data_IF_918303296477
#
_entry.id   IF_918303296477
#
_cell.length_a   1.000
_cell.length_b   1.000
_cell.length_c   1.000
_cell.angle_alpha   90.00
_cell.angle_beta   90.00
_cell.angle_gamma   90.00
#
_symmetry.space_group_name_H-M   'P 1'
#
loop_
_entity.id
_entity.type
_entity.pdbx_description
1 polymer ?
#
# COMPACT_ATOMS: atom_id res chain seq x y z
N UNK A 1 22.78 -1.46 -25.27
CA UNK A 1 21.75 -0.97 -25.47
C UNK A 1 21.48 -0.10 -24.39
N UNK A 2 21.26 0.79 -23.96
CA UNK A 2 20.72 0.93 -22.84
C UNK A 2 19.27 0.93 -22.79
N UNK A 3 18.91 0.20 -21.99
CA UNK A 3 17.34 0.27 -21.77
C UNK A 3 16.57 1.45 -21.06
N UNK A 4 16.79 2.31 -21.64
CA UNK A 4 15.64 3.64 -21.43
C UNK A 4 14.88 3.09 -20.23
N UNK A 5 14.56 3.21 -19.20
CA UNK A 5 13.18 3.00 -18.09
C UNK A 5 12.57 4.23 -18.81
N UNK A 6 11.21 3.88 -19.27
CA UNK A 6 10.13 4.42 -19.76
C UNK A 6 9.61 5.65 -18.73
N UNK A 7 10.49 5.68 -17.73
CA UNK A 7 10.06 6.92 -16.08
C UNK A 7 10.91 8.05 -17.04
N UNK A 8 12.13 7.99 -17.78
CA UNK A 8 12.59 9.50 -18.57
C UNK A 8 11.26 10.13 -19.05
N UNK A 9 10.93 9.35 -19.81
CA UNK A 9 9.91 10.27 -20.50
C UNK A 9 8.80 10.99 -20.25
N UNK A 10 7.97 10.78 -18.78
CA UNK A 10 7.04 11.38 -17.70
C UNK A 10 7.22 12.11 -17.55
N UNK A 11 8.76 12.48 -16.83
CA UNK A 11 8.82 13.38 -16.01
C UNK A 11 9.28 14.78 -16.70
N UNK A 12 8.79 15.21 -17.74
CA UNK A 12 8.93 16.96 -18.09
C UNK A 12 7.87 17.56 -17.48
N UNK A 13 7.72 17.13 -16.22
CA UNK A 13 7.47 17.60 -15.26
C UNK A 13 8.23 19.02 -15.14
N UNK A 14 7.57 20.20 -14.30
CA UNK A 14 8.34 21.56 -13.86
C UNK A 14 9.12 20.47 -12.90
N UNK A 15 9.87 21.27 -12.29
CA UNK A 15 11.09 21.14 -11.66
C UNK A 15 9.89 20.57 -9.79
N UNK A 16 8.67 21.69 -9.65
CA UNK A 16 8.24 21.55 -8.25
C UNK A 16 7.60 20.18 -8.22
N UNK A 17 7.10 20.06 -9.86
CA UNK A 17 5.51 18.60 -10.18
C UNK A 17 7.08 17.06 -9.44
N UNK A 18 8.13 17.27 -10.03
CA UNK A 18 9.00 16.35 -9.66
C UNK A 18 9.25 15.91 -8.06
N UNK A 19 8.79 17.42 -6.98
CA UNK A 19 9.56 16.98 -5.93
C UNK A 19 8.27 15.98 -5.37
N UNK A 20 6.70 16.70 -5.84
CA UNK A 20 5.54 15.90 -5.48
C UNK A 20 5.64 14.37 -6.04
N UNK A 21 5.93 14.04 -7.08
CA UNK A 21 5.98 12.88 -7.42
C UNK A 21 7.30 11.95 -6.77
N UNK A 22 7.79 12.28 -6.30
CA UNK A 22 8.89 11.66 -5.70
C UNK A 22 8.68 11.51 -3.82
N UNK A 23 7.84 12.16 -3.07
CA UNK A 23 7.47 12.38 -1.67
C UNK A 23 6.49 11.41 -2.13
N UNK A 24 5.11 11.35 -3.39
CA UNK A 24 4.04 10.00 -3.23
C UNK A 24 4.82 8.94 -3.64
N UNK A 25 5.51 8.97 -4.43
CA UNK A 25 6.89 7.28 -4.48
C UNK A 25 7.12 7.22 -3.31
N UNK A 26 7.46 7.58 -2.36
CA UNK A 26 8.70 7.55 -0.78
C UNK A 26 7.12 7.07 -0.31
N UNK A 27 5.98 7.59 -0.43
CA UNK A 27 4.76 7.46 0.30
C UNK A 27 4.10 5.71 0.24
N UNK A 28 4.14 5.07 -1.01
CA UNK A 28 3.71 3.77 -1.50
C UNK A 28 4.85 2.95 -1.69
N UNK A 29 6.00 3.56 -1.41
CA UNK A 29 7.01 2.55 -1.33
C UNK A 29 7.35 2.21 0.61
N UNK A 30 6.91 3.09 1.05
CA UNK A 30 6.68 2.94 2.84
C UNK A 30 5.72 2.43 3.58
N UNK A 31 4.56 3.03 2.83
CA UNK A 31 2.75 2.34 3.25
C UNK A 31 2.31 1.22 2.22
N UNK A 32 2.78 0.99 1.15
CA UNK A 32 2.29 -0.21 0.20
C UNK A 32 0.94 -0.09 0.27
N UNK A 33 0.39 1.26 -0.15
CA UNK A 33 -1.07 1.40 -0.60
C UNK A 33 -1.18 0.40 -1.65
N UNK A 34 -2.68 -0.47 -1.58
CA UNK A 34 -3.17 -1.52 -2.76
C UNK A 34 -3.96 -0.15 -3.66
N UNK A 35 -4.58 0.60 -3.29
CA UNK A 35 -5.67 1.63 -4.09
C UNK A 35 -5.18 2.65 -4.09
N UNK A 36 -5.62 3.60 -4.75
CA UNK A 36 -5.28 4.40 -5.40
C UNK A 36 -5.67 5.94 -4.29
N UNK A 37 -7.46 5.82 -4.38
CA UNK A 37 -8.43 6.29 -3.82
C UNK A 37 -9.93 5.18 -3.19
N UNK A 38 -10.66 5.75 -2.87
CA UNK A 38 -11.87 4.86 -2.04
C UNK A 38 -12.58 4.52 -3.14
N UNK A 39 -12.96 5.04 -4.35
CA UNK A 39 -13.68 4.57 -5.31
C UNK A 39 -13.00 3.53 -6.41
N UNK A 40 -11.46 3.62 -6.36
CA UNK A 40 -10.44 2.50 -7.02
C UNK A 40 -10.42 0.87 -5.81
N UNK A 41 -11.10 0.98 -4.91
CA UNK A 41 -11.45 0.08 -4.13
C UNK A 41 -12.77 -0.99 -4.53
N UNK A 42 -11.78 -2.50 -4.88
CA UNK A 42 -12.71 -3.34 -5.34
C UNK A 42 -13.79 -4.49 -4.18
N UNK A 43 -15.27 -3.67 -4.52
CA UNK A 43 -16.21 -4.54 -3.50
C UNK A 43 -16.07 -5.61 -3.20
N UNK A 44 -15.14 -6.58 -4.11
CA UNK A 44 -14.53 -7.75 -3.30
C UNK A 44 -13.85 -7.82 -2.35
N UNK A 45 -12.94 -7.17 -2.36
CA UNK A 45 -12.24 -6.85 -1.26
C UNK A 45 -12.83 -6.33 -0.15
N UNK A 46 -13.97 -5.36 -0.50
CA UNK A 46 -14.71 -4.57 0.74
C UNK A 46 -15.41 -6.07 1.55
N UNK A 47 -15.93 -6.75 0.28
CA UNK A 47 -16.46 -7.84 1.18
C UNK A 47 -16.41 -9.16 1.70
N UNK A 48 -15.04 -9.30 1.03
CA UNK A 48 -13.87 -10.33 1.80
C UNK A 48 -13.30 -9.55 3.72
N UNK A 49 -12.72 -8.62 3.54
CA UNK A 49 -12.67 -7.83 5.09
C UNK A 49 -14.23 -7.67 5.83
N UNK A 50 -14.76 -7.36 5.24
CA UNK A 50 -16.21 -7.59 6.11
C UNK A 50 -16.64 -8.60 6.69
N UNK A 51 -16.19 -10.05 5.92
CA UNK A 51 -16.54 -11.43 6.42
C UNK A 51 -15.75 -11.54 7.77
N UNK A 52 -14.11 -11.27 7.34
CA UNK A 52 -13.11 -11.39 8.62
C UNK A 52 -13.18 -10.69 9.59
N UNK A 53 -14.03 -8.84 9.29
CA UNK A 53 -13.75 -8.60 10.51
C UNK A 53 -14.95 -8.62 11.44
N UNK A 54 -16.04 -9.45 10.67
CA UNK A 54 -17.02 -9.46 11.41
C UNK A 54 -17.11 -11.26 12.21
N UNK A 55 -16.59 -12.20 11.96
CA UNK A 55 -15.94 -13.09 12.72
C UNK A 55 -14.76 -12.65 13.93
N UNK A 56 -14.14 -11.51 13.95
CA UNK A 56 -13.47 -11.22 14.45
C UNK A 56 -13.99 -10.35 15.94
N UNK A 57 -14.85 -9.43 15.22
CA UNK A 57 -15.73 -8.78 15.97
C UNK A 57 -16.43 -9.64 17.13
N UNK A 58 -17.30 -10.81 16.51
CA UNK A 58 -17.99 -11.49 17.30
C UNK A 58 -16.88 -12.43 17.85
N UNK A 59 -15.81 -12.90 17.92
CA UNK A 59 -15.19 -13.74 18.96
C UNK A 59 -14.55 -12.50 19.87
N UNK A 60 -14.25 -11.67 19.65
CA UNK A 60 -14.21 -10.50 20.91
C UNK A 60 -15.66 -10.75 21.96
N UNK A 61 -16.36 -10.90 21.83
CA UNK A 61 -17.59 -11.19 22.53
C UNK A 61 -18.66 -9.86 22.48
N UNK A 62 -18.67 -9.37 21.66
CA UNK A 62 -19.26 -8.02 21.53
C UNK A 62 -20.41 -8.58 21.22
N UNK A 63 -21.53 -7.83 21.68
CA UNK A 63 -23.22 -8.17 21.08
C UNK A 63 -23.71 -7.77 19.81
N UNK A 64 -24.27 -9.01 19.23
CA UNK A 64 -24.32 -9.23 17.95
C UNK A 64 -25.13 -8.44 16.89
N UNK A 65 -25.71 -7.15 17.93
CA UNK A 65 -26.64 -5.74 17.67
C UNK A 65 -25.54 -4.76 17.21
N UNK A 66 -24.26 -4.97 18.16
CA UNK A 66 -23.68 -3.86 17.53
C UNK A 66 -22.39 -4.17 16.53
N UNK A 67 -22.34 -5.71 16.17
CA UNK A 67 -21.25 -5.82 15.52
C UNK A 67 -21.23 -5.29 14.24
N UNK A 68 -22.43 -5.13 13.53
CA UNK A 68 -22.57 -4.07 12.09
C UNK A 68 -21.77 -3.00 11.88
N UNK A 69 -22.21 -2.18 13.09
CA UNK A 69 -21.68 -0.88 13.42
C UNK A 69 -20.39 -0.72 13.35
N UNK A 70 -20.18 -1.57 14.31
CA UNK A 70 -18.45 -2.14 14.55
C UNK A 70 -17.63 -2.26 13.30
N UNK A 71 -18.29 -3.22 12.78
CA UNK A 71 -17.72 -3.67 11.56
C UNK A 71 -17.55 -2.38 10.09
N UNK A 72 -18.47 -1.96 10.23
CA UNK A 72 -18.75 -0.57 9.34
C UNK A 72 -17.50 0.29 9.87
N UNK A 73 -16.96 0.46 10.89
CA UNK A 73 -16.54 1.77 11.48
C UNK A 73 -14.84 1.01 11.30
N UNK A 74 -14.42 -0.28 11.37
CA UNK A 74 -13.90 -0.64 10.81
C UNK A 74 -12.93 -0.34 9.88
N UNK A 75 -14.09 -1.12 9.10
CA UNK A 75 -13.70 -0.70 7.49
C UNK A 75 -13.32 0.27 6.76
N UNK A 76 -13.94 1.26 7.46
CA UNK A 76 -13.75 2.94 6.90
C UNK A 76 -12.10 3.18 6.97
N UNK A 77 -11.71 2.25 8.28
CA UNK A 77 -10.90 2.58 8.72
C UNK A 77 -9.24 2.40 8.27
N UNK A 78 -10.02 0.69 7.39
CA UNK A 78 -9.21 0.29 6.87
C UNK A 78 -9.01 0.56 5.13
N UNK A 79 -10.22 0.86 4.95
CA UNK A 79 -9.94 1.26 3.66
C UNK A 79 -9.17 2.99 3.30
N UNK A 80 -9.16 3.48 4.54
CA UNK A 80 -8.35 4.52 4.65
C UNK A 80 -6.66 4.37 4.94
N UNK A 81 -6.59 3.18 5.20
CA UNK A 81 -4.97 2.52 5.31
C UNK A 81 -4.75 2.12 4.25
N UNK A 82 -5.54 1.59 3.31
CA UNK A 82 -5.10 0.92 1.96
C UNK A 82 -5.14 1.87 0.80
N UNK A 83 -5.85 2.62 0.70
CA UNK A 83 -5.94 3.85 -0.47
C UNK A 83 -5.20 4.98 0.10
N UNK A 84 -3.70 4.95 -0.82
CA UNK A 84 -2.67 6.02 -1.03
C UNK A 84 -2.93 7.56 -1.07
N UNK A 85 -4.46 7.88 -1.39
CA UNK A 85 -4.53 9.20 -1.17
C UNK A 85 -5.53 9.99 0.06
N UNK A 86 -5.72 8.69 0.93
CA UNK A 86 -6.48 8.98 2.37
C UNK A 86 -5.48 8.31 3.35
N UNK A 87 -4.49 7.92 3.27
CA UNK A 87 -3.41 7.68 3.87
C UNK A 87 -2.49 9.09 4.66
N UNK A 88 -2.74 8.66 5.91
CA UNK A 88 -1.37 10.06 6.28
C UNK A 88 -0.23 9.80 5.54
N UNK A 89 0.43 11.25 5.10
CA UNK A 89 1.73 11.45 4.75
C UNK A 89 2.56 11.50 5.67
N UNK A 90 4.06 10.52 5.21
CA UNK A 90 4.61 10.30 6.03
C UNK A 90 6.05 11.52 6.34
N UNK A 91 5.81 12.39 5.70
CA UNK A 91 6.62 13.74 6.24
C UNK A 91 6.22 14.28 7.07
N UNK A 92 4.59 14.34 6.92
CA UNK A 92 3.75 15.30 7.67
C UNK A 92 2.44 14.51 8.29
N UNK A 93 2.63 13.77 9.10
CA UNK A 93 1.25 12.99 9.30
C UNK A 93 0.21 14.01 9.88
N UNK A 94 0.01 14.95 10.10
CA UNK A 94 -1.06 16.06 10.18
C UNK A 94 -2.09 15.86 8.86
N UNK A 95 -1.37 15.62 7.64
CA UNK A 95 -2.22 16.00 6.28
C UNK A 95 -2.19 14.58 6.15
N UNK A 96 -3.50 14.19 4.84
CA UNK A 96 -3.30 13.22 3.91
C UNK A 96 -2.76 13.40 2.88
N UNK A 97 -2.22 12.86 2.01
CA UNK A 97 -1.68 12.57 0.82
C UNK A 97 -2.70 13.47 -0.13
N UNK A 98 -3.62 13.25 -0.17
CA UNK A 98 -4.61 14.48 -1.38
C UNK A 98 -4.27 15.81 -0.81
N UNK A 99 -4.82 15.96 0.91
CA UNK A 99 -4.25 17.21 1.09
C UNK A 99 -2.74 18.04 0.50
N UNK A 100 -1.79 17.05 1.06
CA UNK A 100 -0.18 17.19 0.79
C UNK A 100 0.03 17.72 -0.85
N UNK A 101 -0.71 17.19 -1.76
CA UNK A 101 -0.66 17.16 -3.09
C UNK A 101 -1.22 18.65 -3.58
N UNK A 102 -2.64 18.74 -2.57
CA UNK A 102 -3.79 20.10 -2.86
C UNK A 102 -2.69 21.10 -2.36
N UNK A 103 -2.49 21.15 -1.61
CA UNK A 103 -1.10 22.37 -1.42
C UNK A 103 -0.48 22.42 -2.08
N UNK A 104 0.91 21.32 -2.07
CA UNK A 104 2.06 21.76 -3.17
C UNK A 104 1.36 22.16 -4.68
N UNK A 105 -0.04 21.51 -5.14
CA UNK A 105 -0.17 22.09 -6.11
C UNK A 105 -0.76 23.48 -6.14
N UNK A 106 -0.87 24.41 -5.26
CA UNK A 106 -1.34 25.66 -5.30
C UNK A 106 -0.14 26.70 -5.01
N UNK A 107 1.06 26.09 -4.30
CA UNK A 107 2.02 26.84 -4.43
C UNK A 107 2.54 26.81 -5.31
N UNK A 108 2.71 26.19 -6.52
CA UNK A 108 2.95 25.72 -7.70
C UNK A 108 2.04 26.89 -8.86
N UNK A 109 1.12 27.15 -8.61
CA UNK A 109 0.16 27.88 -9.50
C UNK A 109 -0.27 27.02 -10.54
N UNK A 110 -0.55 25.36 -10.15
CA UNK A 110 -0.56 24.39 -11.33
C UNK A 110 -2.00 23.16 -10.91
N UNK A 111 -2.75 22.59 -11.49
CA UNK A 111 -3.14 21.48 -10.92
C UNK A 111 -2.78 20.34 -11.15
N UNK A 112 -2.23 19.46 -9.72
CA UNK A 112 -1.28 18.19 -10.14
C UNK A 112 -2.29 17.16 -9.54
N UNK A 113 -2.50 15.90 -10.28
CA UNK A 113 -3.24 15.19 -9.70
C UNK A 113 -2.56 13.64 -9.92
N UNK A 114 -2.78 12.64 -9.12
CA UNK A 114 -1.90 11.71 -8.96
C UNK A 114 -2.74 10.26 -10.03
N UNK A 115 -2.79 10.12 -10.92
CA UNK A 115 -3.34 9.35 -11.98
C UNK A 115 -3.62 7.86 -11.59
N UNK A 116 -2.00 7.55 -11.73
CA UNK A 116 -2.18 6.07 -10.82
C UNK A 116 -0.88 6.14 -10.26
N UNK A 117 -0.43 4.61 -9.69
CA UNK A 117 0.87 4.08 -8.99
C UNK A 117 0.94 2.58 -9.46
N UNK A 118 2.32 2.35 -9.37
CA UNK A 118 2.82 0.97 -9.75
C UNK A 118 3.83 0.98 -9.09
N UNK A 119 3.48 0.00 -7.92
CA UNK A 119 4.42 -0.51 -6.89
C UNK A 119 5.61 -2.27 -7.39
N UNK A 120 6.55 -2.33 -7.36
CA UNK A 120 7.01 -3.65 -7.64
C UNK A 120 7.82 -3.88 -6.28
N UNK A 121 7.62 -4.96 -5.89
CA UNK A 121 8.57 -5.65 -4.77
C UNK A 121 9.69 -6.82 -4.70
N UNK A 122 10.63 -6.85 -4.66
CA UNK A 122 11.76 -8.11 -5.01
C UNK A 122 10.83 -9.10 -4.21
N UNK A 123 10.96 -10.50 -5.25
CA UNK A 123 10.37 -11.44 -5.12
C UNK A 123 8.73 -11.33 -5.02
N UNK A 124 7.95 -10.93 -4.97
CA UNK A 124 6.89 -10.64 -5.63
C UNK A 124 6.34 -11.57 -6.95
N UNK A 125 5.88 -12.34 -6.72
CA UNK A 125 5.23 -13.18 -7.24
C UNK A 125 6.12 -14.58 -7.74
N UNK A 126 6.92 -14.42 -6.91
CA UNK A 126 7.77 -15.47 -6.88
C UNK A 126 7.86 -16.93 -6.07
N UNK A 127 7.23 -18.01 -6.15
CA UNK A 127 7.22 -18.65 -5.24
C UNK A 127 7.87 -19.31 -4.58
N UNK A 128 8.15 -19.28 -3.19
CA UNK A 128 9.32 -19.20 -2.17
C UNK A 128 9.26 -20.73 -1.82
N UNK A 129 10.62 -21.18 -2.28
CA UNK A 129 10.93 -22.55 -2.46
C UNK A 129 10.39 -22.91 -0.48
N UNK A 130 9.70 -23.31 0.05
CA UNK A 130 9.88 -23.49 1.48
C UNK A 130 11.53 -24.84 1.59
N UNK A 131 12.10 -23.88 1.56
CA UNK A 131 13.64 -24.34 1.83
C UNK A 131 13.38 -24.81 3.58
N UNK A 132 12.82 -25.94 4.01
CA UNK A 132 13.36 -26.57 5.24
C UNK A 132 14.40 -26.39 5.73
N UNK A 133 15.24 -25.78 5.72
CA UNK A 133 16.66 -24.84 6.40
C UNK A 133 17.06 -26.38 7.48
N UNK A 134 15.93 -26.81 8.01
CA UNK A 134 16.67 -27.75 9.27
C UNK A 134 16.97 -29.14 8.38
N UNK A 135 16.28 -28.97 7.31
CA UNK A 135 16.35 -30.14 6.15
C UNK A 135 18.23 -30.27 5.63
N UNK A 136 18.47 -29.03 4.98
CA UNK A 136 19.29 -28.62 4.53
C UNK A 136 20.41 -28.90 5.61
N UNK A 137 20.48 -27.94 6.45
CA UNK A 137 21.31 -27.95 7.51
C UNK A 137 21.90 -29.76 7.87
N UNK A 138 20.92 -30.47 7.78
CA UNK A 138 21.09 -31.90 8.51
C UNK A 138 21.96 -32.78 7.16
N UNK A 139 21.66 -32.49 6.00
CA UNK A 139 21.93 -32.46 4.44
C UNK A 139 23.89 -32.09 5.01
N UNK A 140 24.21 -31.21 5.10
CA UNK A 140 25.22 -30.90 5.27
C UNK A 140 26.37 -31.35 6.15
N UNK A 141 25.49 -31.85 7.57
CA UNK A 141 26.34 -32.40 8.20
C UNK A 141 26.77 -33.27 7.98
N UNK A 142 25.67 -34.65 7.48
CA UNK A 142 25.98 -35.69 6.71
C UNK A 142 27.14 -35.94 5.87
N UNK A 143 27.07 -35.02 4.94
CA UNK A 143 28.57 -34.82 3.53
C UNK A 143 29.69 -34.28 4.47
N UNK A 144 29.54 -33.42 5.36
CA UNK A 144 30.88 -33.29 6.54
C UNK A 144 31.85 -34.51 7.17
N UNK A 145 30.72 -36.01 7.24
CA UNK A 145 31.18 -36.75 8.26
C UNK A 145 31.61 -37.72 7.16
N UNK A 146 31.83 -38.00 6.08
CA UNK A 146 32.59 -39.15 5.06
C UNK A 146 34.16 -38.27 5.05
#
# INVERSE_FOLDING_TARGET
RSTLFPYTTLFRSPAGVQVIGKDVAMQVASMNPQFLNEDSVDPEFVEKEKKILREQVLNEGKPEAMVDKIVMGKIKKEIKEVCLLEQKFVKNGDLSVKQYVEEAAKELGKEVEVVSMIRYEVGEGIEKKDEDFATEVAAQQAASKK
#
